data_IF_364973343913
#
_entry.id   IF_364973343913
#
_cell.length_a   1.000
_cell.length_b   1.000
_cell.length_c   1.000
_cell.angle_alpha   90.00
_cell.angle_beta   90.00
_cell.angle_gamma   90.00
#
_symmetry.space_group_name_H-M   'P 1'
#
loop_
_entity.id
_entity.type
_entity.pdbx_description
1 polymer ?
#
# COMPACT_ATOMS: atom_id res chain seq x y z
N UNK A 1 -21.87 -16.17 -4.71
CA UNK A 1 -21.98 -15.37 -4.81
C UNK A 1 -20.78 -14.41 -4.85
N UNK A 2 -20.10 -14.14 -5.94
CA UNK A 2 -18.83 -13.82 -6.02
C UNK A 2 -19.12 -11.84 -6.19
N UNK A 3 -18.85 -11.46 -5.10
CA UNK A 3 -19.27 -9.69 -4.65
C UNK A 3 -17.66 -9.57 -4.46
N UNK A 4 -16.94 -9.32 -5.89
CA UNK A 4 -15.89 -9.04 -5.84
C UNK A 4 -16.29 -7.51 -5.70
N UNK A 5 -16.47 -7.03 -4.91
CA UNK A 5 -16.52 -5.63 -5.20
C UNK A 5 -14.94 -4.51 -5.44
N UNK A 6 -15.06 -4.77 -6.48
CA UNK A 6 -13.39 -4.16 -6.60
C UNK A 6 -13.70 -2.60 -7.05
N UNK A 7 -13.91 -1.81 -5.98
CA UNK A 7 -13.78 -0.33 -5.84
C UNK A 7 -12.60 -0.08 -6.58
N UNK A 8 -12.50 0.32 -8.16
CA UNK A 8 -11.49 0.41 -8.48
C UNK A 8 -11.52 1.86 -8.57
N UNK A 9 -11.24 2.87 -7.75
CA UNK A 9 -11.06 4.59 -7.55
C UNK A 9 -10.10 4.79 -8.34
N UNK A 10 -10.21 5.05 -9.96
CA UNK A 10 -9.22 5.48 -10.95
C UNK A 10 -8.89 7.18 -10.89
N UNK A 11 -7.76 7.24 -10.46
CA UNK A 11 -6.70 7.43 -11.83
C UNK A 11 -5.49 7.75 -11.47
N UNK A 12 -4.57 6.49 -11.78
CA UNK A 12 -3.27 6.43 -11.85
C UNK A 12 -3.16 5.91 -13.10
N UNK A 13 -2.98 6.43 -14.59
CA UNK A 13 -2.89 5.66 -15.28
C UNK A 13 -0.95 6.11 -15.66
N UNK A 14 -0.45 5.13 -14.53
CA UNK A 14 1.05 5.39 -14.34
C UNK A 14 1.55 3.93 -15.05
N UNK A 15 2.11 3.90 -16.30
CA UNK A 15 3.33 3.04 -17.31
C UNK A 15 3.72 1.94 -16.39
N UNK A 16 3.36 0.79 -16.47
CA UNK A 16 4.35 -0.10 -15.93
C UNK A 16 5.46 0.11 -16.44
N UNK A 17 6.43 0.92 -16.28
CA UNK A 17 7.98 0.69 -16.68
C UNK A 17 8.60 -0.60 -16.03
N UNK A 18 8.91 -1.74 -17.40
CA UNK A 18 9.48 -3.01 -16.82
C UNK A 18 10.89 -2.46 -16.28
N UNK A 19 11.15 -2.29 -15.36
CA UNK A 19 13.01 -1.99 -14.94
C UNK A 19 13.25 -3.34 -14.19
N UNK A 20 14.52 -3.87 -15.06
CA UNK A 20 15.50 -4.82 -14.36
C UNK A 20 15.39 -5.40 -12.94
N UNK A 21 15.85 -6.38 -12.76
CA UNK A 21 15.77 -7.29 -11.42
C UNK A 21 17.13 -6.32 -10.84
N UNK A 22 16.35 -5.84 -9.52
CA UNK A 22 17.40 -5.03 -8.30
C UNK A 22 16.07 -4.77 -7.40
N UNK A 23 16.21 -4.87 -6.11
CA UNK A 23 15.35 -4.38 -5.09
C UNK A 23 15.21 -2.93 -5.54
N UNK A 24 13.99 -2.21 -5.87
CA UNK A 24 13.91 -0.89 -6.06
C UNK A 24 14.05 -0.33 -4.72
N UNK A 25 14.86 0.87 -4.94
CA UNK A 25 15.28 1.94 -4.24
C UNK A 25 15.67 2.92 -4.81
N UNK A 26 15.18 3.59 -3.73
CA UNK A 26 14.57 5.50 -4.19
C UNK A 26 16.33 5.82 -3.42
N UNK A 27 16.89 6.90 -4.46
CA UNK A 27 18.06 6.92 -3.78
C UNK A 27 18.18 9.17 -3.83
N UNK A 28 18.59 9.26 -3.01
CA UNK A 28 18.88 10.72 -2.80
C UNK A 28 20.41 11.44 -2.66
N UNK A 29 21.00 11.94 -3.44
CA UNK A 29 22.35 12.22 -3.33
C UNK A 29 22.16 13.80 -3.11
N UNK A 30 23.46 13.69 -1.85
CA UNK A 30 23.44 15.08 -1.40
C UNK A 30 25.24 15.25 -1.26
N UNK A 31 25.93 16.29 -1.24
CA UNK A 31 27.01 16.60 -1.29
C UNK A 31 28.20 16.21 -0.39
N UNK A 32 27.36 15.36 0.69
CA UNK A 32 28.04 14.90 2.12
C UNK A 32 27.98 13.02 1.77
N UNK A 33 26.76 12.65 0.69
CA UNK A 33 27.01 11.42 0.75
C UNK A 33 25.66 10.96 -0.23
N UNK A 34 25.07 9.48 0.08
CA UNK A 34 24.28 9.32 -0.79
C UNK A 34 22.76 8.50 0.46
N UNK A 35 21.59 8.80 0.11
CA UNK A 35 20.83 8.25 1.19
C UNK A 35 20.25 7.30 0.37
N UNK A 36 20.02 5.76 0.90
CA UNK A 36 19.03 4.82 -0.36
C UNK A 36 18.02 4.35 0.54
N UNK A 37 16.92 4.25 -0.21
CA UNK A 37 15.76 3.67 1.04
C UNK A 37 15.04 2.61 0.11
N UNK A 38 14.93 1.65 0.78
CA UNK A 38 14.37 0.38 0.18
C UNK A 38 12.80 0.80 -0.16
N UNK A 39 12.40 -0.49 -0.81
CA UNK A 39 10.80 -0.16 -0.77
C UNK A 39 10.31 -1.07 0.31
N UNK A 40 10.67 -1.67 0.95
CA UNK A 40 10.53 -2.46 2.27
C UNK A 40 10.05 -1.18 3.72
N UNK A 41 10.75 -0.22 2.97
CA UNK A 41 10.39 0.93 4.25
C UNK A 41 9.13 1.98 3.91
N UNK A 42 9.23 2.03 2.32
CA UNK A 42 7.67 2.38 2.52
C UNK A 42 6.35 1.53 2.85
N UNK A 43 6.57 0.41 2.47
CA UNK A 43 5.76 -0.84 2.35
C UNK A 43 5.40 -0.67 3.75
N UNK A 44 6.26 -0.91 4.64
CA UNK A 44 6.14 -1.03 6.42
C UNK A 44 5.56 0.52 6.88
N UNK A 45 5.88 1.40 6.46
CA UNK A 45 5.35 2.67 6.81
C UNK A 45 3.61 2.79 6.28
N UNK A 46 3.34 2.31 4.74
CA UNK A 46 1.77 2.10 4.38
C UNK A 46 1.57 1.22 5.06
N UNK A 47 1.71 0.14 5.41
CA UNK A 47 1.02 -1.13 6.47
C UNK A 47 0.66 -0.84 7.87
N UNK A 48 1.41 0.07 8.20
CA UNK A 48 0.79 0.58 9.48
C UNK A 48 -0.36 1.62 9.52
N UNK A 49 0.22 2.59 9.04
CA UNK A 49 -0.71 4.00 8.44
C UNK A 49 -1.67 3.23 7.93
N UNK A 50 -2.15 2.03 7.19
CA UNK A 50 -3.56 1.88 6.72
C UNK A 50 -4.13 0.83 7.95
N UNK A 51 -3.05 0.35 8.59
CA UNK A 51 -3.73 -0.58 9.93
C UNK A 51 -4.46 0.08 11.11
N UNK A 52 -3.87 1.52 11.00
CA UNK A 52 -4.63 2.16 11.99
C UNK A 52 -5.48 2.74 11.92
N UNK A 53 -6.42 3.18 10.56
CA UNK A 53 -7.32 3.84 10.09
C UNK A 53 -8.52 2.41 10.50
N UNK A 54 -9.78 3.62 11.33
CA UNK A 54 -10.87 2.84 11.85
C UNK A 54 -11.27 1.84 10.77
N UNK A 55 -11.79 0.41 11.01
CA UNK A 55 -12.60 -0.26 9.98
C UNK A 55 -11.73 -1.31 9.01
N UNK A 56 -10.61 -1.13 9.51
CA UNK A 56 -9.48 -2.14 8.70
C UNK A 56 -9.07 -3.44 9.53
N UNK A 57 -9.26 -4.08 9.41
CA UNK A 57 -9.00 -5.38 10.03
C UNK A 57 -7.69 -5.85 10.46
N UNK A 58 -6.81 -5.68 8.88
CA UNK A 58 -5.62 -5.80 8.85
C UNK A 58 -5.44 -6.04 7.41
N UNK A 59 -4.28 -6.19 7.08
CA UNK A 59 -3.28 -6.93 5.61
C UNK A 59 -3.61 -7.67 5.22
N UNK A 60 -4.01 -7.77 3.83
CA UNK A 60 -3.98 -9.12 3.47
C UNK A 60 -2.71 -9.76 2.31
N UNK A 61 -2.13 -10.97 2.84
CA UNK A 61 -1.22 -11.00 1.99
C UNK A 61 -1.94 -11.99 0.98
N UNK A 62 -1.46 -12.67 -0.23
CA UNK A 62 -1.30 -13.81 -1.12
C UNK A 62 -0.39 -14.58 -1.25
N UNK A 63 -0.73 -15.67 -0.22
CA UNK A 63 0.27 -16.80 -0.16
C UNK A 63 -0.23 -17.83 -1.35
N UNK A 64 0.44 -18.53 -2.31
CA UNK A 64 0.58 -19.63 -2.99
C UNK A 64 -0.10 -20.86 -2.25
N UNK A 65 0.05 -20.63 -1.02
CA UNK A 65 0.09 -22.40 -0.23
C UNK A 65 -1.20 -22.56 1.15
N UNK A 66 -1.32 -21.19 1.39
CA UNK A 66 -1.93 -21.03 2.49
C UNK A 66 -3.73 -20.55 1.96
N UNK A 67 -4.11 -20.64 0.70
CA UNK A 67 -5.85 -20.22 0.35
C UNK A 67 -5.45 -18.66 -0.30
N UNK A 68 -6.46 -17.58 -0.54
CA UNK A 68 -6.74 -17.19 -1.47
C UNK A 68 -6.49 -15.86 -0.66
N UNK A 69 -7.00 -15.63 0.52
CA UNK A 69 -6.69 -14.37 1.22
C UNK A 69 -6.26 -14.85 2.48
N UNK A 70 -5.83 -14.55 3.40
CA UNK A 70 -4.83 -14.79 4.15
C UNK A 70 -4.34 -13.08 5.47
N UNK A 71 -4.96 -13.33 6.45
CA UNK A 71 -4.84 -11.84 7.51
C UNK A 71 -3.32 -12.13 7.91
N UNK A 72 -2.56 -10.73 7.78
CA UNK A 72 -0.97 -10.46 7.96
C UNK A 72 -1.05 -10.16 8.93
N UNK A 73 -0.14 -10.91 10.17
CA UNK A 73 0.20 -10.65 11.27
C UNK A 73 1.43 -9.31 10.85
N UNK A 74 0.95 -8.46 12.46
CA UNK A 74 1.66 -7.09 12.17
C UNK A 74 3.11 -6.94 11.27
N UNK A 75 4.05 -8.41 12.14
CA UNK A 75 5.19 -8.42 11.53
C UNK A 75 5.35 -8.56 10.07
N UNK A 76 4.32 -9.30 8.88
CA UNK A 76 4.39 -9.57 7.69
C UNK A 76 3.90 -8.38 7.05
N UNK A 77 3.00 -7.28 7.62
CA UNK A 77 2.02 -6.72 6.71
C UNK A 77 2.19 -5.77 5.65
N UNK A 78 3.49 -5.40 5.54
CA UNK A 78 4.32 -5.14 4.08
C UNK A 78 4.30 -5.81 3.25
N UNK A 79 3.57 -7.18 3.39
CA UNK A 79 3.79 -8.74 2.09
C UNK A 79 1.86 -7.70 1.41
N UNK A 80 1.45 -7.37 2.30
CA UNK A 80 0.27 -6.97 1.64
C UNK A 80 0.17 -5.27 0.81
N UNK A 81 1.46 -5.35 0.30
CA UNK A 81 1.81 -3.76 -0.09
C UNK A 81 2.77 -3.81 -0.97
N UNK A 82 2.64 -2.98 -2.26
CA UNK A 82 3.38 -3.01 -3.35
C UNK A 82 3.53 -1.91 -3.67
N UNK A 83 5.19 -1.09 -3.48
CA UNK A 83 5.50 -0.18 -3.87
C UNK A 83 5.87 -0.17 -4.96
N UNK A 84 5.70 1.23 -6.19
CA UNK A 84 6.68 1.03 -7.22
C UNK A 84 6.86 2.21 -7.62
N UNK A 85 8.62 2.69 -7.77
CA UNK A 85 8.44 3.80 -8.06
C UNK A 85 8.76 4.56 -9.38
N UNK A 86 8.45 5.68 -10.08
CA UNK A 86 8.40 6.59 -11.02
C UNK A 86 9.43 6.90 -10.90
N UNK A 87 9.73 7.68 -12.51
CA UNK A 87 11.00 8.10 -12.79
C UNK A 87 11.38 9.68 -12.76
N UNK A 88 10.10 10.23 -12.07
CA UNK A 88 9.91 11.60 -11.68
C UNK A 88 10.74 11.59 -10.12
N UNK A 89 10.68 10.58 -9.65
CA UNK A 89 10.99 10.37 -8.38
C UNK A 89 9.77 10.32 -7.10
N UNK A 90 8.14 10.21 -7.87
CA UNK A 90 7.06 9.74 -6.95
C UNK A 90 6.99 8.10 -6.71
N UNK A 91 6.02 8.02 -6.31
CA UNK A 91 5.86 6.46 -5.78
C UNK A 91 4.28 6.35 -5.72
N UNK A 92 4.30 5.05 -6.24
CA UNK A 92 2.84 5.08 -6.32
C UNK A 92 2.68 3.71 -5.18
N UNK A 93 1.69 3.40 -4.33
CA UNK A 93 1.14 2.42 -3.10
C UNK A 93 0.16 1.32 -3.89
N UNK A 94 -0.20 0.65 -3.49
CA UNK A 94 -1.12 -0.76 -3.86
C UNK A 94 -1.02 -0.96 -2.70
N UNK A 95 -2.43 -1.34 -2.05
CA UNK A 95 -2.55 -1.82 -0.50
C UNK A 95 -3.83 -3.04 -1.06
N UNK A 96 -3.67 -3.87 -0.24
CA UNK A 96 -4.77 -5.30 -0.24
C UNK A 96 -5.18 -5.06 1.47
N UNK A 97 -6.02 -5.19 1.86
CA UNK A 97 -6.70 -4.78 3.12
C UNK A 97 -7.80 -5.92 3.33
N UNK A 98 -8.05 -6.27 4.16
CA UNK A 98 -9.54 -6.63 5.36
C UNK A 98 -9.99 -5.82 5.52
N UNK A 99 -11.50 -5.60 6.13
CA UNK A 99 -12.52 -4.81 6.65
C UNK A 99 -13.37 -5.49 7.50
N UNK A 100 -13.50 -5.14 8.39
CA UNK A 100 -14.21 -5.24 8.99
C UNK A 100 -16.26 -4.92 8.71
N UNK A 101 -17.30 -5.60 9.00
CA UNK A 101 -18.78 -5.23 8.42
C UNK A 101 -19.32 -4.28 9.35
N UNK A 102 -20.06 -3.63 8.54
CA UNK A 102 -20.87 -2.58 8.82
C UNK A 102 -20.09 -1.08 8.68
N UNK A 103 -18.97 -1.20 7.86
CA UNK A 103 -17.92 -0.01 7.68
C UNK A 103 -18.44 0.54 6.37
N UNK A 104 -18.37 1.88 5.80
CA UNK A 104 -18.48 2.06 5.24
C UNK A 104 -17.12 2.44 3.85
N UNK A 105 -16.99 1.71 3.23
CA UNK A 105 -15.62 0.97 2.35
C UNK A 105 -15.66 2.44 1.52
N UNK A 106 -16.38 3.16 1.12
CA UNK A 106 -15.98 4.65 0.53
C UNK A 106 -15.10 5.55 1.71
N UNK A 107 -15.89 5.75 2.49
CA UNK A 107 -15.32 6.35 3.27
C UNK A 107 -13.66 6.10 3.88
N UNK A 108 -13.91 5.18 4.40
CA UNK A 108 -12.86 4.09 4.53
C UNK A 108 -11.83 4.41 3.96
N UNK A 109 -11.42 4.18 2.13
CA UNK A 109 -10.78 4.08 1.42
C UNK A 109 -10.17 5.28 1.24
N UNK A 110 -11.04 6.51 1.29
CA UNK A 110 -10.73 8.17 1.05
C UNK A 110 -9.89 8.58 2.35
N UNK A 111 -10.11 7.79 3.33
CA UNK A 111 -9.53 7.85 4.56
C UNK A 111 -8.08 7.62 4.69
N UNK A 112 -7.79 5.83 4.15
CA UNK A 112 -6.74 5.34 4.03
C UNK A 112 -5.71 6.34 2.79
N UNK A 113 -6.45 6.55 2.22
CA UNK A 113 -5.42 7.35 0.73
C UNK A 113 -4.90 8.10 1.47
N UNK A 114 -5.37 8.74 2.23
CA UNK A 114 -5.05 10.57 2.88
C UNK A 114 -4.14 10.39 4.23
N UNK A 115 -4.61 9.25 4.98
CA UNK A 115 -3.70 8.95 5.73
C UNK A 115 -2.31 8.30 5.36
N UNK A 116 -2.23 7.85 4.43
CA UNK A 116 -0.86 7.09 3.43
C UNK A 116 0.07 7.85 2.91
N UNK A 117 -0.88 8.69 2.42
CA UNK A 117 -0.28 9.84 1.78
C UNK A 117 0.70 10.72 2.25
N UNK A 118 0.00 11.17 3.60
CA UNK A 118 0.33 12.16 4.49
C UNK A 118 1.53 11.46 4.99
N UNK A 119 1.39 10.28 5.87
CA UNK A 119 2.28 9.73 6.53
C UNK A 119 3.69 9.37 5.59
N UNK A 120 3.43 8.87 4.87
CA UNK A 120 4.58 8.32 3.96
C UNK A 120 5.56 9.82 3.53
N UNK A 121 5.00 10.62 2.86
CA UNK A 121 5.50 11.86 2.96
C UNK A 121 6.52 12.29 3.88
N UNK A 122 5.29 12.53 5.15
CA UNK A 122 6.05 12.90 6.51
C UNK A 122 7.37 12.43 6.64
N UNK A 123 7.06 10.95 6.58
CA UNK A 123 8.66 10.37 6.69
C UNK A 123 9.27 10.12 5.87
N UNK A 124 9.36 10.35 4.69
CA UNK A 124 10.54 10.27 3.79
C UNK A 124 10.61 11.34 2.50
N UNK A 125 9.56 12.20 3.03
CA UNK A 125 9.39 13.75 2.04
C UNK A 125 9.28 13.35 0.40
N UNK A 126 9.14 11.65 0.50
CA UNK A 126 8.55 11.39 -1.38
C UNK A 126 7.24 11.56 -1.83
N UNK A 127 7.00 12.48 -2.68
CA UNK A 127 5.68 12.66 -2.96
C UNK A 127 4.89 11.32 -3.55
N UNK A 128 3.53 10.89 -3.29
CA UNK A 128 2.92 9.85 -3.63
C UNK A 128 2.11 10.13 -4.91
N UNK A 129 2.55 10.07 -5.37
CA UNK A 129 1.79 10.13 -6.79
C UNK A 129 0.42 9.23 -6.95
N UNK A 130 0.37 7.99 -6.13
CA UNK A 130 -1.44 7.43 -6.52
C UNK A 130 -1.22 6.05 -5.36
N UNK A 131 -2.21 6.24 -4.57
CA UNK A 131 -2.39 5.07 -3.56
C UNK A 131 -3.67 4.44 -3.70
N UNK A 132 -3.34 3.11 -4.35
CA UNK A 132 -4.55 2.46 -4.61
C UNK A 132 -5.30 0.92 -3.46
N UNK A 133 -6.24 1.27 -3.07
CA UNK A 133 -6.97 0.32 -2.25
C UNK A 133 -7.73 -1.16 -2.54
N UNK A 134 -7.06 -2.20 -2.43
CA UNK A 134 -8.19 -2.94 -2.62
C UNK A 134 -8.83 -3.91 -1.09
N UNK A 135 -9.71 -3.67 -1.41
CA UNK A 135 -10.64 -4.35 0.06
C UNK A 135 -10.73 -6.19 -0.79
N UNK A 136 -10.20 -6.79 -0.01
CA UNK A 136 -9.99 -8.45 -0.38
C UNK A 136 -11.34 -9.31 0.62
N UNK A 137 -11.29 -8.76 1.23
CA UNK A 137 -12.53 -10.00 2.02
C UNK A 137 -12.95 -8.87 3.25
N UNK A 138 -14.14 -9.10 3.97
CA UNK A 138 -14.78 -8.54 4.61
C UNK A 138 -14.87 -9.71 6.18
N UNK A 139 -14.54 -9.34 7.23
CA UNK A 139 -15.27 -10.36 8.26
C UNK A 139 -16.28 -10.00 9.10
N UNK A 140 -17.23 -10.81 8.96
CA UNK A 140 -18.36 -10.91 9.34
C UNK A 140 -18.10 -11.49 10.90
N UNK A 141 -18.12 -10.88 12.27
CA UNK A 141 -18.49 -11.16 13.35
C UNK A 141 -20.43 -11.06 14.01
#
# INVERSE_FOLDING_TARGET
YNNSLIIMLRKCTLRRSSGKEGYPMLKFHSEQGEISVSSAVFSNITGMAATNCFGVKGMVGRSKDSGPFQLLRRESMSKGVNATFADDGSISLELHIAVDHGVNISALAHSIINEVSYKVNQATGVPVACVDVYVDTMFLD
#
